data_IF_374831908712
#
_entry.id   IF_374831908712
#
_cell.length_a   1.000
_cell.length_b   1.000
_cell.length_c   1.000
_cell.angle_alpha   90.00
_cell.angle_beta   90.00
_cell.angle_gamma   90.00
#
_symmetry.space_group_name_H-M   'P 1'
#
loop_
_entity.id
_entity.type
_entity.pdbx_description
1 polymer ?
#
# COMPACT_ATOMS: atom_id res chain seq x y z
N UNK A 1 -21.17 -9.62 11.94
CA UNK A 1 -20.56 -8.39 12.00
C UNK A 1 -18.88 -8.17 11.17
N UNK A 2 -18.92 -8.38 9.97
CA UNK A 2 -17.28 -8.01 9.41
C UNK A 2 -16.55 -6.96 9.79
N UNK A 3 -15.82 -5.98 10.96
CA UNK A 3 -15.49 -4.76 10.82
C UNK A 3 -14.63 -4.87 9.39
N UNK A 4 -13.96 -4.02 8.40
CA UNK A 4 -12.77 -3.97 8.03
C UNK A 4 -11.69 -3.75 9.20
N UNK A 5 -11.06 -4.73 9.50
CA UNK A 5 -10.04 -4.54 10.93
C UNK A 5 -9.11 -3.79 10.18
N UNK A 6 -9.62 -2.30 10.23
CA UNK A 6 -7.99 -1.43 10.29
C UNK A 6 -7.86 -1.19 11.41
N UNK A 7 -7.34 -2.51 11.96
CA UNK A 7 -6.30 -2.66 13.65
C UNK A 7 -5.66 -1.47 13.48
N UNK A 8 -6.02 0.07 13.72
CA UNK A 8 -4.66 0.87 14.57
C UNK A 8 -4.45 0.61 15.67
N UNK A 9 -3.67 -0.54 15.80
CA UNK A 9 -2.91 -0.80 16.65
C UNK A 9 -1.48 -0.20 16.90
N UNK A 10 -0.90 0.65 17.54
CA UNK A 10 0.32 0.96 17.82
C UNK A 10 1.54 0.04 17.19
N UNK A 11 2.35 0.39 16.26
CA UNK A 11 3.20 -0.38 16.16
C UNK A 11 4.11 -0.66 17.99
N UNK A 12 4.73 -2.18 17.95
CA UNK A 12 5.94 -1.87 18.98
C UNK A 12 6.90 -1.35 18.88
N UNK A 13 7.73 -0.79 20.23
CA UNK A 13 8.44 0.35 20.19
C UNK A 13 9.52 0.55 19.70
N UNK A 14 10.15 -0.89 18.94
CA UNK A 14 11.33 -1.20 18.19
C UNK A 14 10.76 -0.47 16.68
N UNK A 15 9.22 -0.82 16.43
CA UNK A 15 9.25 -0.73 14.97
C UNK A 15 8.76 1.24 14.84
N UNK A 16 8.40 1.71 16.01
CA UNK A 16 7.65 3.13 15.75
C UNK A 16 8.47 4.28 14.82
N UNK A 17 9.95 4.44 14.15
CA UNK A 17 10.51 4.77 13.27
C UNK A 17 10.06 4.56 12.10
N UNK A 18 9.43 3.23 11.78
CA UNK A 18 8.74 3.16 10.90
C UNK A 18 7.09 3.13 10.79
N UNK A 19 6.17 3.71 11.75
CA UNK A 19 5.27 4.08 11.54
C UNK A 19 4.53 5.05 10.07
N UNK A 20 5.80 6.00 10.10
CA UNK A 20 5.11 6.63 8.59
C UNK A 20 5.65 5.76 7.44
N UNK A 21 6.12 4.77 7.56
CA UNK A 21 6.34 3.94 5.79
C UNK A 21 4.78 3.27 6.05
N UNK A 22 4.75 2.23 7.22
CA UNK A 22 3.76 1.39 7.39
C UNK A 22 1.93 2.30 7.12
N UNK A 23 2.14 3.58 7.53
CA UNK A 23 0.77 4.37 6.93
C UNK A 23 0.70 4.27 5.60
N UNK A 24 1.64 3.83 4.63
CA UNK A 24 1.70 3.97 3.22
C UNK A 24 1.81 2.63 2.68
N UNK A 25 1.70 1.59 3.43
CA UNK A 25 1.38 0.27 2.95
C UNK A 25 0.29 -0.38 2.67
N UNK A 26 -1.02 0.63 2.78
CA UNK A 26 -2.22 0.24 2.19
C UNK A 26 -2.57 0.94 0.99
N UNK A 27 -1.56 1.45 0.23
CA UNK A 27 -1.71 2.47 -0.83
C UNK A 27 -1.11 1.38 -1.83
N UNK A 28 -0.35 0.35 -1.49
CA UNK A 28 0.10 -0.67 -2.42
C UNK A 28 -0.22 -1.30 -3.43
N UNK A 29 -1.36 -1.24 -3.43
CA UNK A 29 -2.37 -1.93 -4.13
C UNK A 29 -2.83 -1.09 -5.12
N UNK A 30 -2.92 0.00 -5.32
CA UNK A 30 -2.96 1.65 -6.06
C UNK A 30 -1.72 1.45 -6.68
N UNK A 31 -0.54 1.75 -6.19
CA UNK A 31 0.57 1.23 -7.38
C UNK A 31 0.47 -0.28 -8.49
N UNK A 32 0.04 -0.86 -7.78
CA UNK A 32 -0.04 -2.18 -9.07
C UNK A 32 -0.91 -2.05 -9.84
N UNK A 33 -1.83 -1.81 -9.62
CA UNK A 33 -3.00 -0.96 -10.81
C UNK A 33 -2.33 0.47 -11.54
N UNK A 34 -1.58 1.12 -11.12
CA UNK A 34 -0.89 2.52 -12.06
C UNK A 34 0.46 1.49 -12.60
N UNK A 35 1.09 0.83 -11.98
CA UNK A 35 2.06 -0.21 -12.58
C UNK A 35 1.34 -0.85 -13.95
N UNK A 36 0.58 -1.57 -13.92
CA UNK A 36 -0.38 -2.28 -15.13
C UNK A 36 -0.09 -1.13 -16.05
N UNK A 37 -0.69 0.23 -15.81
CA UNK A 37 -0.85 1.33 -16.49
C UNK A 37 0.60 1.83 -17.21
N UNK A 38 1.58 1.38 -16.17
CA UNK A 38 2.83 2.10 -16.89
C UNK A 38 3.31 0.66 -17.73
N UNK A 39 3.35 -0.18 -17.48
CA UNK A 39 3.78 -1.44 -18.30
C UNK A 39 3.19 -1.54 -19.83
N UNK A 40 1.61 -1.00 -19.92
CA UNK A 40 0.88 -1.19 -21.07
C UNK A 40 1.26 0.38 -22.12
N UNK A 41 1.82 1.27 -21.20
CA UNK A 41 2.46 2.63 -21.60
C UNK A 41 3.86 2.62 -22.64
N UNK A 42 4.61 2.00 -21.58
CA UNK A 42 5.89 1.15 -22.25
C UNK A 42 5.94 0.46 -23.49
N UNK A 43 4.70 -0.70 -23.65
CA UNK A 43 4.61 -1.18 -24.89
C UNK A 43 3.86 -0.60 -25.79
N UNK A 44 3.14 0.47 -25.90
CA UNK A 44 2.27 1.13 -26.56
C UNK A 44 0.51 0.58 -26.24
N UNK A 45 0.22 0.13 -25.64
CA UNK A 45 -0.86 -0.06 -25.52
C UNK A 45 -1.47 -0.70 -26.46
N UNK A 46 -0.85 -1.75 -26.89
CA UNK A 46 -1.14 -3.18 -27.74
C UNK A 46 -1.83 -4.15 -27.02
#
# INVERSE_FOLDING_TARGET
MVQPALILAQLPEAYQPFAPLVDILPLIPLFFLLLAFVWQASVGFR
#
